data_IF_950266290461
#
_entry.id   IF_950266290461
#
_cell.length_a   1.000
_cell.length_b   1.000
_cell.length_c   1.000
_cell.angle_alpha   90.00
_cell.angle_beta   90.00
_cell.angle_gamma   90.00
#
_symmetry.space_group_name_H-M   'P 1'
#
loop_
_entity.id
_entity.type
_entity.pdbx_description
1 polymer ?
#
# COMPACT_ATOMS: atom_id res chain seq x y z
N UNK A 1 25.49 -33.77 28.37
CA UNK A 1 26.02 -33.54 26.77
C UNK A 1 25.31 -34.56 26.71
N UNK A 2 24.48 -34.49 25.48
CA UNK A 2 23.69 -35.22 24.42
C UNK A 2 22.21 -35.54 24.67
N UNK A 3 21.28 -34.39 24.65
CA UNK A 3 20.17 -34.26 24.56
C UNK A 3 18.98 -33.77 23.27
N UNK A 4 20.21 -32.70 22.51
CA UNK A 4 19.59 -31.44 21.66
C UNK A 4 19.25 -32.06 20.48
N UNK A 5 19.35 -33.05 19.36
CA UNK A 5 19.42 -33.24 18.64
C UNK A 5 18.01 -33.88 17.92
N UNK A 6 17.33 -34.48 18.72
CA UNK A 6 15.91 -35.62 18.38
C UNK A 6 14.97 -35.07 18.00
N UNK A 7 14.51 -33.37 18.81
CA UNK A 7 13.15 -32.55 18.93
C UNK A 7 13.31 -32.67 17.96
N UNK A 8 14.34 -31.96 17.07
CA UNK A 8 14.23 -31.19 15.53
C UNK A 8 13.58 -32.09 14.25
N UNK A 9 13.54 -33.77 14.44
CA UNK A 9 13.44 -34.26 13.02
C UNK A 9 11.74 -34.02 12.76
N UNK A 10 10.80 -34.32 13.77
CA UNK A 10 9.66 -34.18 13.44
C UNK A 10 8.86 -32.97 13.65
N UNK A 11 9.62 -31.83 13.82
CA UNK A 11 9.07 -30.55 13.68
C UNK A 11 9.80 -30.09 11.95
N UNK A 12 10.98 -30.98 11.82
CA UNK A 12 11.28 -30.33 10.37
C UNK A 12 10.55 -31.00 9.41
N UNK A 13 9.99 -32.30 9.66
CA UNK A 13 8.70 -32.93 8.89
C UNK A 13 7.52 -32.20 8.85
N UNK A 14 7.17 -31.74 9.42
CA UNK A 14 5.99 -31.25 9.62
C UNK A 14 5.84 -29.72 8.89
N UNK A 15 7.18 -29.05 8.66
CA UNK A 15 7.34 -27.95 7.95
C UNK A 15 7.72 -27.95 6.67
N UNK A 16 8.27 -29.32 5.90
CA UNK A 16 9.04 -29.70 4.79
C UNK A 16 7.84 -29.35 3.85
N UNK A 17 6.34 -29.54 3.86
CA UNK A 17 5.49 -28.99 3.02
C UNK A 17 5.40 -27.67 2.44
N UNK A 18 5.46 -27.20 3.73
CA UNK A 18 5.67 -25.22 3.91
C UNK A 18 6.83 -24.65 3.46
N UNK A 19 7.91 -25.59 3.30
CA UNK A 19 9.09 -25.08 2.97
C UNK A 19 9.29 -25.26 1.82
N UNK A 20 8.64 -26.53 1.03
CA UNK A 20 8.34 -27.16 -0.57
C UNK A 20 7.42 -26.13 -0.90
N UNK A 21 6.48 -25.81 -0.73
CA UNK A 21 5.36 -24.17 -1.40
C UNK A 21 6.21 -23.19 -1.53
N UNK A 22 7.19 -22.37 -0.13
CA UNK A 22 8.00 -21.56 -0.24
C UNK A 22 8.83 -21.37 -1.47
N UNK A 23 9.30 -22.79 -1.50
CA UNK A 23 10.93 -22.80 -2.28
C UNK A 23 10.50 -22.87 -3.57
N UNK A 24 9.56 -23.93 -3.82
CA UNK A 24 9.71 -24.57 -5.44
C UNK A 24 8.79 -23.88 -5.99
N UNK A 25 7.62 -23.50 -5.30
CA UNK A 25 6.27 -22.26 -5.84
C UNK A 25 6.53 -20.78 -5.91
N UNK A 26 6.89 -20.22 -5.10
CA UNK A 26 6.91 -19.68 -4.94
C UNK A 26 8.49 -18.53 -5.33
N UNK A 27 9.60 -19.26 -4.79
CA UNK A 27 11.08 -18.69 -5.43
C UNK A 27 11.36 -19.41 -6.88
N UNK A 28 10.75 -20.77 -7.16
CA UNK A 28 10.73 -20.80 -8.58
C UNK A 28 9.99 -20.53 -9.09
N UNK A 29 8.55 -20.33 -8.93
CA UNK A 29 7.53 -19.48 -10.16
C UNK A 29 8.24 -17.98 -10.35
N UNK A 30 8.98 -17.10 -9.32
CA UNK A 30 10.00 -15.94 -9.82
C UNK A 30 10.91 -16.01 -10.48
N UNK A 31 11.95 -16.68 -10.24
CA UNK A 31 13.31 -17.46 -10.89
C UNK A 31 12.41 -17.70 -12.37
N UNK A 32 11.35 -18.37 -12.19
CA UNK A 32 11.36 -18.69 -14.13
C UNK A 32 10.92 -17.48 -14.47
N UNK A 33 10.15 -16.83 -14.17
CA UNK A 33 9.10 -15.48 -14.40
C UNK A 33 10.31 -14.76 -14.81
N UNK A 34 11.49 -14.69 -14.09
CA UNK A 34 12.37 -14.25 -14.53
C UNK A 34 13.43 -14.60 -15.43
N UNK A 35 13.84 -15.52 -15.92
CA UNK A 35 14.06 -16.74 -17.35
C UNK A 35 13.21 -15.84 -18.80
N UNK A 36 11.53 -15.90 -18.25
CA UNK A 36 11.02 -15.73 -19.14
C UNK A 36 10.78 -14.23 -19.69
N UNK A 37 11.36 -13.47 -18.94
CA UNK A 37 11.59 -12.08 -19.10
C UNK A 37 12.95 -11.56 -20.09
N UNK A 38 13.68 -12.48 -20.49
CA UNK A 38 14.38 -12.39 -21.20
C UNK A 38 14.50 -13.47 -22.77
N UNK A 39 13.23 -14.16 -22.70
CA UNK A 39 12.93 -14.61 -23.84
C UNK A 39 11.88 -13.33 -25.08
N UNK A 40 11.63 -14.02 -26.15
CA UNK A 40 10.75 -14.06 -26.86
C UNK A 40 9.30 -14.55 -26.34
N UNK A 41 9.10 -14.92 -25.66
CA UNK A 41 7.65 -15.18 -25.34
C UNK A 41 6.37 -14.56 -25.78
N UNK A 42 5.70 -15.69 -26.44
CA UNK A 42 4.07 -14.37 -26.47
C UNK A 42 2.94 -15.03 -26.08
N UNK A 43 2.62 -15.74 -26.51
CA UNK A 43 1.28 -16.41 -25.60
C UNK A 43 1.85 -17.88 -24.97
N UNK A 44 2.57 -18.59 -25.63
CA UNK A 44 3.35 -19.45 -25.13
C UNK A 44 5.00 -19.14 -24.30
N UNK A 45 5.11 -20.03 -23.69
CA UNK A 45 6.49 -20.08 -23.23
C UNK A 45 7.33 -20.30 -24.09
N UNK A 46 8.59 -19.50 -25.05
CA UNK A 46 9.46 -19.97 -25.78
C UNK A 46 10.51 -20.04 -25.06
N UNK A 47 11.36 -20.83 -25.72
CA UNK A 47 12.85 -21.53 -25.50
C UNK A 47 14.32 -20.19 -25.82
N UNK A 48 13.27 -19.50 -27.17
CA UNK A 48 14.52 -18.20 -27.75
C UNK A 48 15.01 -17.40 -26.97
N UNK A 49 16.56 -17.09 -26.67
CA UNK A 49 16.47 -16.34 -25.69
C UNK A 49 16.97 -14.98 -26.66
N UNK A 50 16.43 -13.54 -25.97
CA UNK A 50 16.48 -12.60 -27.00
C UNK A 50 17.33 -11.52 -25.88
N UNK A 51 18.22 -11.72 -24.75
CA UNK A 51 18.37 -10.81 -24.10
C UNK A 51 17.54 -9.99 -23.46
N UNK A 52 18.20 -8.88 -23.51
CA UNK A 52 17.44 -7.22 -22.76
C UNK A 52 16.12 -6.75 -23.76
N UNK A 53 15.93 -7.27 -24.67
CA UNK A 53 15.14 -6.78 -25.93
C UNK A 53 13.89 -6.80 -25.19
N UNK A 54 13.15 -7.29 -24.01
CA UNK A 54 11.92 -6.96 -23.89
C UNK A 54 12.19 -6.05 -22.89
N UNK A 55 13.09 -5.42 -21.94
CA UNK A 55 13.73 -4.45 -21.21
C UNK A 55 13.63 -3.37 -22.22
N UNK A 56 14.25 -3.17 -23.40
CA UNK A 56 14.41 -1.83 -23.92
C UNK A 56 13.20 -1.68 -23.91
N UNK A 57 12.05 -2.60 -24.74
CA UNK A 57 10.92 -2.50 -25.58
C UNK A 57 9.49 -1.59 -24.04
N UNK A 58 9.95 -1.94 -22.99
CA UNK A 58 9.29 -1.90 -21.75
C UNK A 58 9.33 0.23 -21.10
N UNK A 59 10.93 0.11 -21.24
CA UNK A 59 11.47 1.16 -21.11
C UNK A 59 11.35 2.37 -22.21
N UNK A 60 11.01 1.64 -22.84
CA UNK A 60 10.31 2.59 -25.11
C UNK A 60 8.84 2.65 -24.48
N UNK A 61 8.10 2.00 -23.73
CA UNK A 61 6.63 2.60 -23.02
C UNK A 61 6.47 3.21 -22.49
N UNK A 62 5.46 4.57 -23.52
CA UNK A 62 5.13 5.60 -22.36
C UNK A 62 4.01 5.42 -21.45
N UNK A 63 3.25 3.83 -21.99
CA UNK A 63 2.41 3.44 -20.56
C UNK A 63 2.96 3.00 -19.84
N UNK A 64 4.28 1.94 -19.83
CA UNK A 64 5.31 1.69 -18.54
C UNK A 64 5.38 2.64 -17.54
N UNK A 65 6.30 4.09 -18.55
CA UNK A 65 6.73 5.11 -17.40
C UNK A 65 5.71 5.81 -16.79
N UNK A 66 4.46 6.04 -17.51
CA UNK A 66 3.11 6.42 -16.93
C UNK A 66 2.86 5.78 -15.68
N UNK A 67 3.14 4.11 -15.62
CA UNK A 67 2.17 3.36 -14.67
C UNK A 67 3.90 3.82 -13.25
N UNK A 68 4.77 4.11 -13.80
CA UNK A 68 5.87 4.10 -12.61
C UNK A 68 5.25 5.51 -11.91
N UNK A 69 5.12 6.42 -12.84
CA UNK A 69 4.98 7.66 -12.19
C UNK A 69 3.82 7.63 -11.15
N UNK A 70 2.70 7.42 -11.99
CA UNK A 70 1.38 7.05 -11.18
C UNK A 70 1.39 6.29 -9.57
N UNK A 71 2.06 5.04 -9.70
CA UNK A 71 2.40 4.25 -8.72
C UNK A 71 2.97 5.44 -7.34
N UNK A 72 4.12 5.61 -7.49
CA UNK A 72 4.98 6.71 -6.61
C UNK A 72 3.95 7.66 -6.19
N UNK A 73 3.02 8.53 -7.16
CA UNK A 73 2.35 9.52 -6.53
C UNK A 73 0.59 9.03 -5.93
N UNK A 74 0.88 8.14 -6.44
CA UNK A 74 -0.42 7.29 -5.27
C UNK A 74 -0.36 6.94 -3.90
N UNK A 75 1.37 5.86 -4.01
CA UNK A 75 1.79 5.55 -3.20
C UNK A 75 2.34 6.52 -1.84
N UNK A 76 3.18 7.63 -2.32
CA UNK A 76 3.15 8.81 -1.36
C UNK A 76 2.20 8.82 -1.10
N UNK A 77 0.86 9.77 -1.44
CA UNK A 77 -0.15 10.66 -0.71
C UNK A 77 -1.56 9.43 0.03
N UNK A 78 -1.53 8.57 -0.83
CA UNK A 78 -1.85 6.94 -0.24
C UNK A 78 -1.58 6.82 1.55
N UNK A 79 0.20 6.46 1.53
CA UNK A 79 0.84 6.41 2.85
C UNK A 79 0.50 7.42 3.85
N UNK A 80 1.05 9.19 3.20
CA UNK A 80 0.91 10.01 3.95
C UNK A 80 -0.48 10.52 4.38
N UNK A 81 -1.22 10.25 3.71
CA UNK A 81 -2.89 10.30 3.71
C UNK A 81 -3.37 9.81 4.55
N UNK A 82 -2.69 8.31 4.66
CA UNK A 82 -3.47 7.46 5.78
C UNK A 82 -2.73 7.64 7.22
N UNK A 83 -1.46 8.15 6.87
CA UNK A 83 -0.67 8.04 8.36
C UNK A 83 -1.19 9.40 9.13
N UNK A 84 -1.39 10.60 8.43
CA UNK A 84 -2.30 11.29 9.06
C UNK A 84 -3.68 11.61 9.24
N UNK A 85 -4.63 10.98 8.08
CA UNK A 85 -5.69 10.75 9.11
C UNK A 85 -6.38 9.78 9.75
N UNK A 86 -5.06 9.00 9.88
CA UNK A 86 -5.15 7.52 11.14
C UNK A 86 -4.99 8.21 12.59
N UNK A 87 -3.84 8.90 12.16
CA UNK A 87 -3.40 9.64 13.30
C UNK A 87 -3.95 10.76 13.99
N UNK A 88 -4.97 11.39 13.07
CA UNK A 88 -5.63 12.70 13.52
C UNK A 88 -6.87 12.17 14.48
N UNK A 89 -7.75 10.54 13.92
CA UNK A 89 -8.55 9.98 14.08
C UNK A 89 -8.14 9.62 15.61
N UNK A 90 -6.75 8.36 15.38
CA UNK A 90 -5.99 8.09 16.74
C UNK A 90 -6.41 9.24 17.97
N UNK A 91 -6.01 10.47 17.80
CA UNK A 91 -5.75 11.37 18.69
C UNK A 91 -6.73 11.92 19.07
N UNK A 92 -8.20 11.39 18.38
CA UNK A 92 -9.19 12.59 18.38
C UNK A 92 -10.03 11.14 19.59
N UNK A 93 -9.90 9.93 19.13
CA UNK A 93 -10.45 8.68 19.95
C UNK A 93 -9.77 8.31 21.41
N UNK A 94 -8.70 8.68 21.38
CA UNK A 94 -7.43 9.16 22.62
C UNK A 94 -8.23 9.91 23.69
N UNK A 95 -8.76 10.72 23.49
CA UNK A 95 -9.14 11.49 24.62
C UNK A 95 -10.82 10.59 25.21
N UNK A 96 -10.65 9.14 25.20
CA UNK A 96 -11.45 8.45 26.29
C UNK A 96 -13.19 9.17 25.90
N UNK A 97 -13.83 9.14 24.69
CA UNK A 97 -14.86 9.84 24.22
C UNK A 97 -15.98 8.37 24.73
N UNK A 98 -17.55 8.65 24.98
CA UNK A 98 -18.03 7.85 25.50
C UNK A 98 -18.58 6.94 24.65
N UNK A 99 -18.19 7.04 23.31
CA UNK A 99 -19.01 5.74 22.49
C UNK A 99 -17.47 5.48 21.50
N UNK A 100 -16.32 5.22 21.85
CA UNK A 100 -14.91 4.97 21.72
C UNK A 100 -14.95 3.42 20.35
N UNK A 101 -15.74 2.57 21.19
CA UNK A 101 -15.81 1.30 20.66
C UNK A 101 -16.81 1.35 19.03
N UNK A 102 -17.40 2.09 18.95
CA UNK A 102 -18.58 2.25 17.75
C UNK A 102 -17.95 3.13 16.84
N UNK A 103 -17.24 4.16 16.77
CA UNK A 103 -16.13 5.06 16.15
C UNK A 103 -15.23 3.88 16.06
N UNK A 104 -14.47 3.21 16.46
CA UNK A 104 -13.15 2.48 16.38
C UNK A 104 -14.18 1.61 15.16
N UNK A 105 -15.45 0.69 15.27
CA UNK A 105 -15.81 -0.23 14.46
C UNK A 105 -16.33 0.47 13.16
N UNK A 106 -16.53 1.67 12.87
CA UNK A 106 -16.90 2.69 11.72
C UNK A 106 -15.86 2.70 10.89
N UNK A 107 -14.76 3.64 11.76
CA UNK A 107 -13.89 3.67 11.10
C UNK A 107 -12.62 2.46 10.45
N UNK A 108 -12.65 1.15 11.09
CA UNK A 108 -12.00 -0.17 11.12
C UNK A 108 -12.68 -0.82 9.53
N UNK A 109 -14.67 -0.51 9.41
CA UNK A 109 -14.78 -0.85 8.62
C UNK A 109 -14.62 -1.05 7.26
N UNK A 110 -13.94 -0.13 6.77
CA UNK A 110 -13.64 0.23 5.04
C UNK A 110 -12.52 -0.56 5.21
N UNK A 111 -11.89 -1.12 6.11
CA UNK A 111 -10.64 -1.84 5.83
C UNK A 111 -10.64 -3.30 6.04
N UNK A 112 -12.15 -4.29 6.17
CA UNK A 112 -12.27 -5.20 5.93
C UNK A 112 -12.80 -5.38 4.87
N UNK A 113 -13.51 -3.93 3.86
CA UNK A 113 -13.79 -4.60 2.66
C UNK A 113 -12.97 -4.79 1.73
N UNK A 114 -13.03 -6.14 0.51
CA UNK A 114 -12.12 -5.66 -0.72
C UNK A 114 -11.55 -4.75 -1.41
N UNK A 115 -10.59 -3.84 -2.11
CA UNK A 115 -10.30 -2.93 -3.15
C UNK A 115 -11.28 -3.12 -4.03
N UNK A 116 -11.52 -3.93 -4.43
CA UNK A 116 -12.68 -3.85 -5.66
C UNK A 116 -14.17 -3.65 -5.10
N UNK A 117 -14.48 -3.97 -4.26
CA UNK A 117 -15.80 -3.63 -3.62
C UNK A 117 -15.53 -1.78 -3.30
N UNK A 118 -14.42 -1.68 -2.46
CA UNK A 118 -14.20 0.18 -2.15
C UNK A 118 -14.29 0.70 -3.51
N UNK A 119 -13.83 0.17 -4.37
CA UNK A 119 -13.58 1.01 -5.88
C UNK A 119 -15.04 1.52 -6.76
N UNK A 120 -15.52 0.22 -6.76
CA UNK A 120 -16.92 -0.07 -7.67
C UNK A 120 -18.04 1.07 -6.95
N UNK A 121 -17.92 1.22 -4.92
CA UNK A 121 -18.40 2.16 -4.38
C UNK A 121 -17.85 3.41 -4.46
N UNK A 122 -16.84 3.79 -4.72
CA UNK A 122 -16.48 5.25 -4.83
C UNK A 122 -16.75 5.70 -6.71
N UNK A 123 -16.30 4.54 -7.47
CA UNK A 123 -16.83 5.02 -8.93
C UNK A 123 -18.21 5.32 -9.37
N UNK A 124 -19.41 4.69 -7.90
CA UNK A 124 -21.06 4.74 -8.26
C UNK A 124 -20.90 6.52 -7.74
N UNK A 125 -20.43 6.92 -6.39
CA UNK A 125 -20.48 8.00 -5.95
C UNK A 125 -19.40 9.22 -6.86
N UNK A 126 -18.30 9.21 -7.21
CA UNK A 126 -17.88 10.05 -8.13
C UNK A 126 -18.19 9.93 -9.74
N UNK A 127 -19.19 9.64 -9.79
CA UNK A 127 -19.86 9.42 -11.25
C UNK A 127 -20.61 10.79 -11.55
N UNK A 128 -20.21 11.65 -12.43
CA UNK A 128 -20.79 12.79 -12.85
C UNK A 128 -22.26 12.66 -12.89
N UNK A 129 -22.47 11.69 -13.38
CA UNK A 129 -24.07 12.00 -13.79
C UNK A 129 -25.32 10.85 -12.87
N UNK A 130 -24.97 10.14 -11.79
CA UNK A 130 -25.42 9.89 -10.63
C UNK A 130 -25.30 9.53 -10.00
N UNK A 131 -23.85 10.25 -9.49
CA UNK A 131 -23.17 10.16 -8.18
C UNK A 131 -23.83 11.60 -7.62
N UNK A 132 -22.67 11.89 -6.41
CA UNK A 132 -22.49 12.87 -5.40
C UNK A 132 -22.74 14.45 -6.41
N UNK A 133 -21.93 14.34 -7.64
CA UNK A 133 -22.34 15.68 -8.19
C UNK A 133 -23.98 15.88 -8.32
N UNK A 134 -24.59 14.59 -9.39
CA UNK A 134 -25.84 15.05 -9.26
C UNK A 134 -26.82 15.40 -7.88
N UNK A 135 -26.84 14.55 -6.76
CA UNK A 135 -27.20 15.10 -5.87
C UNK A 135 -27.31 16.47 -5.53
N UNK A 136 -25.67 16.84 -5.36
CA UNK A 136 -25.66 18.20 -4.85
C UNK A 136 -26.26 19.15 -5.89
N UNK A 137 -26.22 19.09 -7.35
CA UNK A 137 -26.53 20.00 -8.26
C UNK A 137 -28.23 19.84 -7.89
N UNK A 138 -29.08 19.12 -7.61
CA UNK A 138 -30.43 18.50 -7.37
C UNK A 138 -30.79 19.34 -6.36
N UNK A 139 -30.03 19.69 -5.23
CA UNK A 139 -29.94 20.48 -4.08
C UNK A 139 -30.02 21.94 -4.42
N UNK A 140 -30.16 22.30 -5.67
CA UNK A 140 -29.95 23.76 -5.68
C UNK A 140 -28.55 24.68 -6.23
N UNK A 141 -27.59 23.64 -5.87
CA UNK A 141 -25.88 24.10 -6.71
C UNK A 141 -25.46 23.90 -7.99
N UNK A 142 -26.47 24.05 -9.11
CA UNK A 142 -25.90 23.72 -10.29
C UNK A 142 -24.61 23.51 -11.33
N UNK A 143 -24.12 24.85 -10.57
CA UNK A 143 -22.69 25.31 -11.10
C UNK A 143 -21.31 23.65 -10.48
N UNK A 144 -21.83 23.01 -9.18
CA UNK A 144 -21.21 22.19 -9.00
C UNK A 144 -20.52 21.29 -9.93
N UNK A 145 -19.17 20.94 -9.70
CA UNK A 145 -18.66 19.70 -10.53
C UNK A 145 -17.78 19.23 -9.98
N UNK A 146 -17.78 17.69 -9.73
CA UNK A 146 -16.83 16.61 -9.12
C UNK A 146 -16.90 15.13 -10.08
N UNK A 147 -16.04 15.54 -11.72
CA UNK A 147 -15.64 14.96 -12.42
C UNK A 147 -14.71 14.35 -11.77
N UNK A 148 -13.52 14.23 -11.03
CA UNK A 148 -12.34 13.87 -10.86
C UNK A 148 -12.29 12.39 -11.26
N UNK A 149 -12.97 11.43 -11.13
CA UNK A 149 -12.73 10.11 -11.81
C UNK A 149 -12.70 9.73 -13.47
N UNK A 150 -13.44 11.04 -14.21
CA UNK A 150 -13.16 11.43 -15.87
C UNK A 150 -12.55 12.64 -15.83
N UNK A 151 -11.70 12.79 -15.00
CA UNK A 151 -10.96 14.11 -15.45
C UNK A 151 -9.57 13.20 -15.48
N UNK A 152 -8.30 13.84 -16.24
CA UNK A 152 -6.84 13.46 -16.43
C UNK A 152 -6.35 13.82 -15.63
N UNK A 153 -6.20 14.84 -14.97
CA UNK A 153 -5.43 15.63 -13.90
C UNK A 153 -5.87 15.08 -12.74
N UNK A 154 -6.85 14.93 -12.74
CA UNK A 154 -7.83 14.44 -11.01
C UNK A 154 -7.74 13.08 -10.65
N UNK A 155 -7.80 12.06 -11.75
CA UNK A 155 -8.71 10.71 -11.32
C UNK A 155 -7.23 10.08 -10.40
N UNK A 156 -6.57 9.97 -10.42
CA UNK A 156 -5.33 9.60 -9.90
C UNK A 156 -5.87 9.91 -8.14
N UNK A 157 -5.81 11.53 -7.99
CA UNK A 157 -6.51 11.69 -6.48
C UNK A 157 -7.22 11.41 -6.23
N UNK A 158 -8.53 11.03 -7.04
CA UNK A 158 -10.12 10.05 -6.75
C UNK A 158 -9.38 8.71 -6.04
N UNK A 159 -8.54 8.18 -6.40
CA UNK A 159 -8.04 6.54 -6.24
C UNK A 159 -7.45 6.88 -4.71
N UNK A 160 -6.49 8.30 -4.77
CA UNK A 160 -6.05 8.14 -3.64
C UNK A 160 -7.11 8.33 -2.19
N UNK A 161 -8.49 8.99 -2.15
CA UNK A 161 -9.02 9.48 -2.01
C UNK A 161 -10.02 8.08 -1.14
N UNK A 162 -10.24 7.03 -1.88
CA UNK A 162 -10.86 6.20 -2.04
C UNK A 162 -10.15 5.15 -1.27
N UNK A 163 -8.55 5.18 -1.43
CA UNK A 163 -7.55 4.32 -0.91
C UNK A 163 -7.45 4.55 0.61
N UNK A 164 -7.14 6.17 1.21
CA UNK A 164 -6.64 6.53 2.18
C UNK A 164 -8.38 6.44 3.06
N UNK A 165 -9.38 7.05 2.42
CA UNK A 165 -10.36 6.03 3.13
C UNK A 165 -10.61 4.67 4.11
N UNK A 166 -10.39 3.66 3.03
CA UNK A 166 -10.24 2.50 3.32
C UNK A 166 -8.75 2.47 4.16
N UNK A 167 -7.74 2.82 3.95
CA UNK A 167 -6.40 2.31 5.12
C UNK A 167 -6.44 3.24 6.00
N UNK A 168 -7.23 4.17 6.43
CA UNK A 168 -7.14 5.15 7.67
C UNK A 168 -7.14 4.39 9.00
N UNK A 169 -8.53 3.76 8.72
CA UNK A 169 -8.40 3.06 9.57
C UNK A 169 -7.77 2.01 10.83
N UNK A 170 -6.85 1.18 9.56
CA UNK A 170 -5.28 0.56 10.35
C UNK A 170 -4.73 1.03 11.06
N UNK A 171 -4.45 2.78 10.17
CA UNK A 171 -3.64 3.48 11.02
C UNK A 171 -3.63 3.93 12.05
N UNK A 172 -5.21 4.01 12.52
CA UNK A 172 -5.88 5.07 13.41
C UNK A 172 -5.85 3.75 14.96
N UNK A 173 -6.08 2.30 14.05
CA UNK A 173 -5.97 1.21 15.49
C UNK A 173 -4.78 0.94 15.77
N UNK A 174 -3.94 1.20 15.08
CA UNK A 174 -2.19 1.00 15.55
C UNK A 174 -1.85 1.83 15.71
N UNK A 175 -2.23 3.04 16.33
CA UNK A 175 -1.71 4.82 16.66
C UNK A 175 -2.41 5.03 18.16
N UNK A 176 -3.45 4.40 18.11
CA UNK A 176 -4.49 4.44 19.41
C UNK A 176 -4.35 3.10 20.29
N UNK A 177 -3.65 2.05 19.57
CA UNK A 177 -2.66 1.04 20.57
C UNK A 177 -1.50 1.38 20.92
N UNK A 178 -0.66 2.40 19.96
CA UNK A 178 0.65 2.84 20.84
C UNK A 178 0.38 3.72 21.23
N UNK A 179 -0.55 4.67 21.83
CA UNK A 179 -0.75 5.72 22.59
C UNK A 179 -1.34 5.07 24.06
N UNK A 180 -1.78 4.42 23.78
CA UNK A 180 -2.55 4.17 24.73
C UNK A 180 -1.58 2.60 26.29
N UNK A 181 -0.19 2.55 25.12
CA UNK A 181 0.98 2.14 25.86
C UNK A 181 1.74 3.44 26.47
N UNK A 182 1.57 4.85 26.20
CA UNK A 182 2.25 5.92 26.88
C UNK A 182 1.69 5.81 28.59
N UNK A 183 2.72 5.60 29.50
CA UNK A 183 2.32 6.57 30.75
C UNK A 183 1.23 7.70 31.17
N UNK A 184 0.18 7.87 31.46
CA UNK A 184 -0.55 8.81 32.30
C UNK A 184 0.55 9.56 33.04
N UNK A 185 1.49 9.40 33.30
CA UNK A 185 2.69 10.21 34.01
C UNK A 185 3.18 11.31 33.13
N UNK A 186 3.11 11.06 31.76
CA UNK A 186 3.72 12.19 31.13
C UNK A 186 2.56 13.30 30.55
N UNK A 187 1.77 12.58 30.51
CA UNK A 187 0.38 13.61 30.45
C UNK A 187 0.13 14.37 31.42
N UNK A 188 0.06 14.00 32.76
CA UNK A 188 0.11 15.20 33.89
C UNK A 188 1.07 16.01 33.52
N UNK A 189 2.68 15.44 34.19
CA UNK A 189 3.92 16.51 33.46
C UNK A 189 3.79 17.47 32.34
N UNK A 190 3.19 17.75 31.53
CA UNK A 190 3.24 18.03 30.29
C UNK A 190 2.20 19.10 31.02
N UNK A 191 1.06 18.71 31.50
CA UNK A 191 0.32 19.72 31.83
C UNK A 191 0.25 20.34 32.63
N UNK A 192 1.20 19.97 33.70
CA UNK A 192 1.90 20.98 35.23
C UNK A 192 2.67 22.19 34.18
N UNK A 193 3.50 22.01 33.36
CA UNK A 193 4.46 22.57 32.69
C UNK A 193 3.58 23.28 31.46
N UNK A 194 1.90 23.53 31.69
CA UNK A 194 1.28 24.51 31.02
C UNK A 194 1.44 24.12 28.98
N UNK A 195 1.80 23.15 28.92
CA UNK A 195 2.06 22.86 27.57
C UNK A 195 0.86 22.78 26.47
N UNK A 196 0.20 23.38 25.73
CA UNK A 196 -0.79 23.00 24.60
C UNK A 196 -0.84 21.68 24.24
N UNK A 197 -1.93 20.64 24.33
CA UNK A 197 -2.63 19.63 24.07
C UNK A 197 -2.13 19.35 22.29
N UNK A 198 -2.47 20.15 21.70
CA UNK A 198 -1.42 19.69 20.15
C UNK A 198 0.20 19.71 20.37
N UNK A 199 0.39 20.54 21.06
CA UNK A 199 2.19 20.47 20.97
C UNK A 199 3.17 18.86 22.21
N UNK A 200 1.59 18.99 22.89
CA UNK A 200 1.98 17.22 23.18
C UNK A 200 1.69 16.44 22.25
N UNK A 201 1.05 16.55 21.40
CA UNK A 201 0.66 15.43 20.30
C UNK A 201 2.23 15.27 19.57
N UNK A 202 2.12 16.44 18.83
CA UNK A 202 3.11 16.69 18.02
C UNK A 202 4.40 16.47 18.62
N UNK A 203 4.99 17.03 19.73
CA UNK A 203 6.62 17.28 20.48
C UNK A 203 6.75 16.18 21.20
N UNK A 204 5.36 15.47 21.79
CA UNK A 204 6.05 13.77 22.48
C UNK A 204 5.46 12.38 21.89
N UNK A 205 4.29 12.62 21.52
CA UNK A 205 3.95 11.54 21.27
C UNK A 205 3.41 10.91 20.12
N UNK A 206 3.75 12.04 19.06
CA UNK A 206 3.97 11.41 17.72
C UNK A 206 6.20 11.10 17.58
N UNK A 207 6.90 11.62 17.97
CA UNK A 207 8.31 10.47 18.20
C UNK A 207 8.04 9.32 18.64
N UNK A 208 6.99 9.44 19.78
CA UNK A 208 6.99 8.11 20.67
C UNK A 208 6.02 6.89 19.94
N UNK A 209 5.84 7.38 18.88
CA UNK A 209 4.45 6.42 17.93
C UNK A 209 5.48 5.97 16.91
N UNK A 210 6.58 6.36 16.44
CA UNK A 210 7.23 6.89 15.85
C UNK A 210 7.90 5.33 14.97
N UNK A 211 8.00 3.85 15.86
CA UNK A 211 7.92 2.91 15.54
C UNK A 211 6.62 2.31 15.26
N UNK A 212 5.43 2.66 15.70
CA UNK A 212 4.26 2.17 15.87
C UNK A 212 3.86 2.76 14.18
N UNK A 213 3.82 3.97 13.53
CA UNK A 213 3.66 4.58 12.73
C UNK A 213 4.30 4.10 11.59
N UNK A 214 6.19 4.00 11.96
CA UNK A 214 6.57 3.39 10.61
C UNK A 214 6.15 1.75 10.27
N UNK A 215 6.00 1.09 11.38
CA UNK A 215 5.22 -0.44 10.97
C UNK A 215 3.82 -0.41 10.26
N UNK A 216 2.71 0.42 10.63
CA UNK A 216 1.76 0.83 9.99
C UNK A 216 1.76 1.13 8.56
N UNK A 217 3.23 2.45 8.17
CA UNK A 217 3.48 2.96 6.70
C UNK A 217 3.92 1.81 6.10
N UNK A 218 4.84 1.09 6.60
CA UNK A 218 5.79 -0.30 5.93
C UNK A 218 4.38 -1.58 5.36
N UNK A 219 2.87 -1.45 6.16
CA UNK A 219 1.90 -2.59 5.72
C UNK A 219 1.32 -1.49 4.40
N UNK A 220 1.47 -0.50 5.17
CA UNK A 220 0.69 0.04 4.00
C UNK A 220 1.33 0.39 2.07
N UNK A 221 2.48 0.83 2.33
CA UNK A 221 3.51 0.33 1.26
C UNK A 221 3.27 -0.86 0.65
N UNK A 222 3.46 -2.32 1.59
CA UNK A 222 2.87 -3.25 0.75
C UNK A 222 1.92 -3.10 -0.32
N UNK A 223 0.85 -2.34 0.30
CA UNK A 223 -0.45 -2.63 -0.58
C UNK A 223 -0.40 -1.51 -1.68
N UNK A 224 0.59 -0.70 -1.53
CA UNK A 224 0.63 0.38 -3.02
C UNK A 224 1.33 -0.43 -3.84
N UNK A 225 2.55 -1.85 -3.54
CA UNK A 225 2.83 -2.20 -5.04
C UNK A 225 2.06 -3.09 -5.14
N UNK A 226 1.03 -3.44 -5.11
CA UNK A 226 0.01 -4.60 -5.15
C UNK A 226 -1.62 -3.94 -5.59
N UNK A 227 -1.57 -2.86 -5.66
CA UNK A 227 -2.54 -1.77 -6.19
C UNK A 227 -3.02 -1.83 -7.95
N UNK A 228 -3.92 -2.67 -7.75
CA UNK A 228 -4.46 -3.10 -9.61
C UNK A 228 -5.95 -2.84 -9.03
N UNK A 229 -6.36 -3.57 -7.82
CA UNK A 229 -8.40 -3.95 -8.11
C UNK A 229 -8.66 -2.36 -7.75
N UNK A 230 -8.93 -1.76 -7.30
CA UNK A 230 -8.62 -0.17 -7.05
C UNK A 230 -8.99 0.39 -8.18
N UNK A 231 -7.73 0.49 -8.80
CA UNK A 231 -7.61 0.86 -10.29
C UNK A 231 -8.47 0.62 -11.18
N UNK A 232 -8.66 -0.88 -11.12
CA UNK A 232 -9.23 -1.46 -12.20
C UNK A 232 -10.56 -1.16 -11.93
N UNK A 233 -11.57 -1.32 -10.73
CA UNK A 233 -12.69 -1.36 -10.66
C UNK A 233 -12.97 0.13 -10.44
N UNK A 234 -12.56 1.53 -10.09
CA UNK A 234 -12.27 2.87 -10.49
C UNK A 234 -12.71 3.24 -11.98
N UNK A 235 -11.31 2.97 -12.26
CA UNK A 235 -11.02 3.93 -13.99
C UNK A 235 -10.69 3.09 -14.93
N UNK A 236 -10.16 1.76 -14.65
CA UNK A 236 -9.46 0.56 -15.75
C UNK A 236 -8.34 1.66 -16.43
N UNK A 237 -7.42 2.00 -15.53
CA UNK A 237 -6.27 2.78 -15.78
C UNK A 237 -6.52 4.09 -16.45
N UNK A 238 -7.97 4.94 -16.70
CA UNK A 238 -8.21 6.13 -17.70
C UNK A 238 -8.19 7.02 -16.44
N UNK A 239 -8.52 8.28 -17.29
CA UNK A 239 -8.39 8.35 -18.68
C UNK A 239 -7.38 8.41 -19.39
N UNK A 240 -6.87 7.73 -20.62
CA UNK A 240 -5.77 8.66 -21.05
C UNK A 240 -4.27 7.77 -20.31
N UNK A 241 -4.61 6.77 -19.34
CA UNK A 241 -2.87 6.70 -18.78
C UNK A 241 -2.74 6.87 -17.24
N UNK A 242 -3.81 7.94 -16.81
CA UNK A 242 -3.34 8.75 -16.13
C UNK A 242 -3.46 8.16 -14.59
N UNK A 243 -4.42 6.68 -14.10
CA UNK A 243 -4.47 6.53 -13.39
C UNK A 243 -3.70 4.63 -13.62
N UNK A 244 -3.46 4.57 -14.34
CA UNK A 244 -2.27 3.19 -15.19
C UNK A 244 -1.41 2.86 -13.95
N UNK A 245 -1.40 1.57 -13.56
CA UNK A 245 -0.44 1.32 -12.59
C UNK A 245 0.51 0.09 -12.92
N UNK A 246 1.96 -0.11 -12.90
CA UNK A 246 2.51 -1.62 -12.93
C UNK A 246 1.66 -2.85 -12.79
N UNK A 247 1.15 -3.12 -11.91
CA UNK A 247 0.53 -4.10 -11.65
C UNK A 247 -0.92 -4.65 -12.99
N UNK A 248 -1.47 -3.54 -13.29
CA UNK A 248 -2.63 -3.46 -14.46
C UNK A 248 -1.52 -3.50 -15.76
N UNK A 249 -0.30 -3.02 -15.82
CA UNK A 249 0.01 -3.25 -17.29
C UNK A 249 1.00 -4.36 -17.16
N UNK A 250 1.39 -5.42 -16.48
CA UNK A 250 1.46 -6.47 -16.81
C UNK A 250 0.32 -7.60 -16.82
N UNK A 251 -1.00 -7.17 -16.10
CA UNK A 251 -1.79 -8.08 -16.37
C UNK A 251 -2.57 -7.64 -17.75
N UNK A 252 -2.37 -6.36 -18.65
CA UNK A 252 -2.78 -6.26 -19.67
C UNK A 252 -2.22 -6.98 -20.50
N UNK A 253 -0.80 -6.89 -20.35
CA UNK A 253 0.03 -7.60 -21.61
C UNK A 253 -0.01 -8.70 -21.47
N UNK A 254 -0.50 -9.66 -19.88
CA UNK A 254 -0.23 -10.93 -19.77
C UNK A 254 -1.68 -11.82 -20.44
N UNK A 255 -2.42 -11.25 -20.23
CA UNK A 255 -4.10 -11.81 -20.51
C UNK A 255 -4.55 -10.92 -21.65
N UNK A 256 -4.65 -9.96 -22.28
CA UNK A 256 -5.13 -9.31 -22.99
C UNK A 256 -4.30 -9.64 -24.68
N UNK A 257 -2.73 -8.44 -24.19
CA UNK A 257 -1.82 -8.65 -25.34
C UNK A 257 -0.95 -9.50 -25.73
N UNK A 258 -1.39 -10.79 -24.85
CA UNK A 258 -0.73 -12.17 -24.90
C UNK A 258 0.80 -12.05 -25.07
N UNK A 259 1.33 -11.20 -24.34
CA UNK A 259 2.88 -10.96 -24.55
C UNK A 259 3.48 -11.07 -23.11
N UNK A 260 4.10 -12.29 -22.66
CA UNK A 260 4.03 -13.32 -21.85
C UNK A 260 5.81 -12.37 -21.27
N UNK A 261 6.40 -12.08 -22.38
CA UNK A 261 7.93 -11.87 -22.08
C UNK A 261 8.05 -10.66 -21.98
N UNK A 262 6.98 -9.36 -22.01
CA UNK A 262 7.30 -8.06 -21.90
C UNK A 262 6.04 -7.86 -20.54
N UNK A 263 5.41 -8.58 -20.03
CA UNK A 263 4.69 -9.29 -18.89
C UNK A 263 5.59 -9.57 -17.89
N UNK A 264 6.37 -10.69 -18.00
CA UNK A 264 7.45 -11.04 -16.91
C UNK A 264 8.55 -9.91 -16.64
N UNK A 265 8.93 -9.31 -18.03
CA UNK A 265 9.86 -8.06 -17.59
C UNK A 265 9.50 -7.07 -16.84
N UNK A 266 8.37 -6.65 -17.22
CA UNK A 266 7.35 -5.43 -15.95
C UNK A 266 7.32 -6.30 -14.57
N UNK A 267 6.93 -7.57 -14.55
CA UNK A 267 6.87 -8.08 -13.25
C UNK A 267 8.13 -8.11 -12.33
N UNK A 268 9.28 -8.39 -13.32
CA UNK A 268 10.48 -8.52 -12.67
C UNK A 268 11.19 -7.28 -12.43
N UNK A 269 10.60 -5.95 -13.01
CA UNK A 269 11.27 -4.67 -12.83
C UNK A 269 10.38 -4.35 -11.53
N UNK A 270 9.12 -4.64 -11.27
CA UNK A 270 8.37 -4.25 -10.04
C UNK A 270 9.07 -4.63 -8.99
N UNK A 271 9.62 -5.91 -8.67
CA UNK A 271 10.12 -6.47 -7.95
C UNK A 271 11.35 -5.86 -7.68
N UNK A 272 12.09 -5.86 -8.66
CA UNK A 272 13.41 -4.81 -8.27
C UNK A 272 13.15 -3.61 -7.50
N UNK A 273 12.18 -3.21 -8.12
CA UNK A 273 11.70 -1.99 -7.65
C UNK A 273 10.96 -2.15 -6.05
N UNK A 274 10.82 -2.94 -5.51
CA UNK A 274 9.97 -3.12 -4.17
C UNK A 274 11.74 -3.34 -3.57
N UNK A 275 12.44 -4.06 -3.80
CA UNK A 275 13.99 -4.96 -3.54
C UNK A 275 14.85 -3.05 -3.11
N UNK A 276 14.71 -2.54 -4.01
CA UNK A 276 15.49 -1.26 -4.15
C UNK A 276 14.81 -0.67 -2.99
N UNK A 277 13.58 -0.28 -2.66
CA UNK A 277 12.65 0.17 -1.88
C UNK A 277 12.58 0.02 -0.73
N UNK A 278 12.75 -0.89 -0.88
CA UNK A 278 13.16 -1.84 1.01
C UNK A 278 14.13 -2.16 1.68
N UNK A 279 15.17 -2.20 0.90
CA UNK A 279 16.46 -2.34 1.08
C UNK A 279 17.47 -1.48 2.30
N UNK A 280 17.75 -0.38 1.55
CA UNK A 280 18.01 0.79 2.31
C UNK A 280 17.37 1.08 3.92
N UNK A 281 15.89 1.00 3.01
CA UNK A 281 14.64 1.65 4.84
C UNK A 281 15.35 0.74 5.74
N UNK A 282 15.47 -0.80 5.54
CA UNK A 282 15.79 -1.78 6.19
C UNK A 282 17.14 -1.78 7.07
N UNK A 283 18.23 -1.34 6.06
CA UNK A 283 19.76 -1.54 6.44
C UNK A 283 19.92 -0.10 7.23
N UNK A 284 19.28 0.99 7.04
CA UNK A 284 18.69 2.42 8.09
C UNK A 284 18.97 2.09 9.19
N UNK A 285 17.48 1.25 9.42
CA UNK A 285 17.04 0.74 10.93
C UNK A 285 17.65 -0.15 11.61
N UNK A 286 18.14 -1.40 10.66
CA UNK A 286 19.53 -1.99 11.40
C UNK A 286 20.18 -0.95 12.12
N UNK A 287 21.01 -0.01 11.54
CA UNK A 287 22.51 0.51 11.69
C UNK A 287 21.92 1.46 12.83
N UNK A 288 20.66 1.79 12.76
CA UNK A 288 19.40 2.81 14.35
C UNK A 288 19.88 2.09 15.43
N UNK A 289 19.39 0.63 15.14
CA UNK A 289 19.27 -0.16 16.35
C UNK A 289 20.29 -0.28 17.08
N UNK A 290 21.60 -0.64 15.99
CA UNK A 290 22.73 -1.00 16.56
C UNK A 290 23.52 -0.31 17.38
N UNK A 291 23.19 1.24 16.78
CA UNK A 291 24.32 2.27 17.60
C UNK A 291 23.23 2.65 18.98
N UNK A 292 22.09 2.62 18.93
CA UNK A 292 21.27 2.71 20.24
C UNK A 292 21.95 1.20 21.29
N UNK A 293 22.20 0.80 21.03
CA UNK A 293 22.30 -0.68 21.65
C UNK A 293 23.72 -0.85 22.12
N UNK A 294 24.62 -0.04 21.12
CA UNK A 294 26.47 0.20 21.15
C UNK A 294 26.65 1.67 22.72
N UNK A 295 25.36 1.98 22.77
CA UNK A 295 25.75 3.36 23.39
C UNK A 295 24.93 3.36 24.92
N UNK A 296 24.36 2.25 25.24
CA UNK A 296 24.19 2.11 26.60
C UNK A 296 24.90 0.44 27.05
#
# INVERSE_FOLDING_TARGET
MHTKRKRNLSVTLALLPTWFAAVVVYIGTMFWSIRMSFTDSTLFPSSNYVGFAQYVKLFHSAKWLASLQNVLIFGVLYVSGCLVLGFLLAAALDRKIRFESAFRSIFLYPYAMSFVVTGLVWQWMLNPTLGIQASVRSLGWETFVLDWVVNRNMAIYALVLAGVWQGAGLVMVIALAGMRGIEAEQWKAARIDGIPVWRIYVSIILPQLGPALAAAGMLLAMGVIKTYDIVVAMTNGGPGNSTEVPAKFIMDNLFGRQNLGLATAGATMLVLGVVLAVAPFRYAMYLRSNRAKGAA
#
